data_IF_823491301449
#
_entry.id   IF_823491301449
#
_cell.length_a   1.000
_cell.length_b   1.000
_cell.length_c   1.000
_cell.angle_alpha   90.00
_cell.angle_beta   90.00
_cell.angle_gamma   90.00
#
_symmetry.space_group_name_H-M   'P 1'
#
loop_
_entity.id
_entity.type
_entity.pdbx_description
1 polymer ?
#
# COMPACT_ATOMS: atom_id res chain seq x y z
N UNK A 1 -1.66 69.34 -38.94
CA UNK A 1 -2.58 67.85 -38.17
C UNK A 1 -1.59 66.84 -37.88
N UNK A 2 -1.17 66.27 -38.83
CA UNK A 2 -0.03 64.55 -39.20
C UNK A 2 1.07 64.92 -38.16
N UNK A 3 1.28 66.26 -37.88
CA UNK A 3 2.91 66.46 -37.04
C UNK A 3 2.52 66.12 -35.45
N UNK A 4 1.29 66.82 -35.26
CA UNK A 4 0.88 66.74 -33.98
C UNK A 4 0.27 65.61 -33.37
N UNK A 5 -0.33 64.48 -34.71
CA UNK A 5 -0.50 63.64 -33.77
C UNK A 5 0.97 62.35 -33.79
N UNK A 6 1.42 62.74 -34.58
CA UNK A 6 2.66 61.86 -34.40
C UNK A 6 3.20 62.24 -33.01
N UNK A 7 3.55 63.22 -32.37
CA UNK A 7 3.94 63.91 -31.48
C UNK A 7 3.26 63.24 -30.24
N UNK A 8 1.89 63.61 -30.35
CA UNK A 8 0.88 62.56 -29.49
C UNK A 8 1.09 60.72 -29.33
N UNK A 9 1.25 60.48 -30.53
CA UNK A 9 1.73 59.11 -30.09
C UNK A 9 3.23 59.05 -29.43
N UNK A 10 4.71 59.36 -29.93
CA UNK A 10 5.32 59.80 -29.37
C UNK A 10 5.32 59.78 -28.08
N UNK A 11 4.77 60.73 -27.35
CA UNK A 11 4.63 60.86 -25.88
C UNK A 11 3.67 59.81 -24.97
N UNK A 12 2.63 59.12 -25.80
CA UNK A 12 2.12 57.84 -25.22
C UNK A 12 3.00 57.09 -25.22
N UNK A 13 4.07 56.98 -26.28
CA UNK A 13 4.75 55.47 -25.94
C UNK A 13 5.53 55.39 -25.47
N UNK A 14 6.54 56.54 -24.86
CA UNK A 14 7.37 56.93 -23.50
C UNK A 14 6.57 56.75 -22.27
N UNK A 15 4.90 57.13 -22.20
CA UNK A 15 4.64 56.83 -21.36
C UNK A 15 4.38 55.32 -20.89
N UNK A 16 3.89 54.45 -22.03
CA UNK A 16 3.69 53.07 -22.07
C UNK A 16 5.02 52.59 -21.58
N UNK A 17 6.21 53.13 -22.03
CA UNK A 17 7.77 52.47 -21.67
C UNK A 17 7.76 52.21 -20.13
N UNK A 18 7.74 53.28 -19.37
CA UNK A 18 7.86 53.67 -18.26
C UNK A 18 7.06 53.23 -17.27
N UNK A 19 5.89 53.02 -17.61
CA UNK A 19 4.82 52.00 -16.51
C UNK A 19 5.11 50.55 -17.40
N UNK A 20 5.55 50.17 -18.41
CA UNK A 20 5.44 48.98 -18.21
C UNK A 20 6.71 48.87 -17.87
N UNK A 21 7.75 49.59 -18.25
CA UNK A 21 9.10 49.33 -17.19
C UNK A 21 8.94 49.26 -15.65
N UNK A 22 8.15 49.98 -15.00
CA UNK A 22 8.16 49.85 -13.58
C UNK A 22 7.21 48.75 -13.15
N UNK A 23 6.00 48.35 -13.87
CA UNK A 23 5.52 47.25 -13.95
C UNK A 23 5.82 46.38 -13.86
N UNK A 24 6.87 45.93 -14.70
CA UNK A 24 8.18 45.07 -15.13
C UNK A 24 8.69 44.42 -14.02
N UNK A 25 9.38 45.67 -13.70
CA UNK A 25 10.79 45.78 -12.36
C UNK A 25 9.77 44.89 -11.31
N UNK A 26 8.79 45.32 -10.96
CA UNK A 26 8.09 45.20 -9.74
C UNK A 26 7.65 43.20 -10.02
N UNK A 27 7.42 42.69 -10.95
CA UNK A 27 6.81 41.76 -10.92
C UNK A 27 7.47 40.73 -11.03
N UNK A 28 9.24 40.78 -11.65
CA UNK A 28 10.56 39.63 -12.43
C UNK A 28 11.86 40.47 -11.42
N UNK A 29 11.15 40.72 -9.91
CA UNK A 29 12.34 41.25 -9.62
C UNK A 29 13.08 39.77 -8.31
N UNK A 30 14.38 39.23 -9.14
CA UNK A 30 14.64 37.82 -8.67
C UNK A 30 14.89 37.64 -6.99
N UNK A 31 14.49 38.67 -6.17
CA UNK A 31 14.28 38.54 -4.73
C UNK A 31 12.88 38.02 -4.83
N UNK A 32 11.52 38.33 -5.08
CA UNK A 32 10.07 37.71 -5.13
C UNK A 32 9.95 36.51 -5.71
N UNK A 33 11.05 35.97 -6.55
CA UNK A 33 10.97 34.63 -7.09
C UNK A 33 11.81 33.68 -6.07
N UNK A 34 12.91 34.30 -5.54
CA UNK A 34 13.59 33.25 -4.42
C UNK A 34 12.33 33.29 -3.48
N UNK A 35 11.92 34.35 -2.70
CA UNK A 35 11.26 34.12 -1.60
C UNK A 35 9.61 33.52 -2.07
N UNK A 36 9.48 33.33 -2.69
CA UNK A 36 8.33 32.07 -3.37
C UNK A 36 8.86 30.63 -3.37
N UNK A 37 9.83 30.63 -3.99
CA UNK A 37 10.77 29.16 -3.93
C UNK A 37 11.02 29.02 -2.42
N UNK A 38 11.17 29.53 -1.50
CA UNK A 38 11.84 29.62 -0.17
C UNK A 38 10.23 29.19 0.50
N UNK A 39 9.44 29.76 -0.06
CA UNK A 39 7.86 29.74 1.05
C UNK A 39 7.94 28.32 0.83
N UNK A 40 7.35 27.96 -0.48
CA UNK A 40 6.94 26.99 -1.51
C UNK A 40 7.08 25.46 -0.60
N UNK A 41 9.42 25.69 -0.58
CA UNK A 41 10.20 24.91 -0.10
C UNK A 41 9.23 24.34 1.81
N UNK A 42 9.74 25.74 2.13
CA UNK A 42 8.99 25.52 3.73
C UNK A 42 7.58 25.19 4.05
N UNK A 43 6.63 25.38 3.10
CA UNK A 43 5.38 24.31 3.01
C UNK A 43 5.34 23.16 2.51
N UNK A 44 6.24 22.92 1.58
CA UNK A 44 6.44 21.48 1.22
C UNK A 44 7.42 20.68 2.38
N UNK A 45 8.20 21.35 3.19
CA UNK A 45 8.94 20.24 4.10
C UNK A 45 7.97 20.28 5.52
N UNK A 46 6.90 21.42 6.03
CA UNK A 46 5.76 21.15 6.55
C UNK A 46 4.77 20.60 6.01
N UNK A 47 3.94 19.98 4.64
CA UNK A 47 3.76 19.22 4.45
C UNK A 47 4.26 17.69 4.51
N UNK A 48 5.44 17.56 3.93
CA UNK A 48 5.77 16.04 4.30
C UNK A 48 6.15 15.79 5.30
N UNK A 49 6.12 16.29 6.83
CA UNK A 49 6.69 16.47 7.90
C UNK A 49 5.19 15.88 9.09
N UNK A 50 4.41 16.79 8.42
CA UNK A 50 2.70 16.52 8.48
C UNK A 50 2.20 15.41 8.38
N UNK A 51 2.59 14.89 7.28
CA UNK A 51 1.97 13.49 6.33
C UNK A 51 2.80 12.53 6.61
N UNK A 52 4.18 12.55 7.28
CA UNK A 52 4.79 11.69 7.86
C UNK A 52 4.20 10.94 9.45
N UNK A 53 3.95 12.14 10.21
CA UNK A 53 3.16 12.21 11.74
C UNK A 53 2.01 11.18 12.00
N UNK A 54 1.27 11.84 10.42
CA UNK A 54 -0.02 10.65 10.22
C UNK A 54 0.13 9.09 9.69
N UNK A 55 1.08 9.47 9.19
CA UNK A 55 1.38 7.86 8.68
C UNK A 55 1.95 7.31 10.23
N UNK A 56 2.83 7.69 10.58
CA UNK A 56 3.17 7.04 11.94
C UNK A 56 2.33 6.66 12.62
N UNK A 57 1.37 7.16 12.51
CA UNK A 57 0.17 7.22 13.87
C UNK A 57 -0.57 5.82 13.70
N UNK A 58 -0.87 5.91 12.30
CA UNK A 58 -1.93 4.85 11.38
C UNK A 58 -0.75 3.49 11.53
N UNK A 59 0.35 3.39 11.66
CA UNK A 59 1.15 2.73 11.68
C UNK A 59 1.18 2.05 12.91
N UNK A 60 1.45 3.01 13.87
CA UNK A 60 1.03 2.44 15.31
C UNK A 60 -0.33 1.62 15.50
N UNK A 61 -1.06 2.48 14.51
CA UNK A 61 -2.50 1.85 15.10
C UNK A 61 -2.21 0.37 14.45
N UNK A 62 -2.47 -0.03 13.64
CA UNK A 62 -1.96 -0.82 13.01
C UNK A 62 -1.00 -2.28 13.15
N UNK A 63 -0.38 -1.71 14.25
CA UNK A 63 0.62 -2.75 14.60
C UNK A 63 -0.81 -3.11 15.94
N UNK A 64 -1.18 -1.92 16.50
CA UNK A 64 -1.58 -2.32 17.91
C UNK A 64 -2.81 -3.39 17.61
N UNK A 65 -3.87 -3.01 15.96
CA UNK A 65 -4.34 -3.83 15.66
C UNK A 65 -4.42 -5.55 15.54
N UNK A 66 -3.13 -5.39 14.65
CA UNK A 66 -2.28 -6.72 14.44
C UNK A 66 -2.32 -7.79 15.45
N UNK A 67 -1.45 -7.12 16.84
CA UNK A 67 -0.93 -7.22 17.68
C UNK A 67 -2.54 -8.44 18.66
N UNK A 68 -3.41 -7.68 18.81
CA UNK A 68 -4.68 -8.02 19.03
C UNK A 68 -5.39 -8.95 18.23
N UNK A 69 -5.18 -9.28 17.20
CA UNK A 69 -5.27 -10.40 16.23
C UNK A 69 -4.39 -11.28 16.70
N UNK A 70 -3.16 -11.18 16.72
CA UNK A 70 -2.18 -12.22 17.11
C UNK A 70 -2.57 -12.95 18.50
N UNK A 71 -2.87 -12.58 19.50
CA UNK A 71 -3.50 -12.32 20.99
C UNK A 71 -4.54 -12.89 20.68
N UNK A 72 -5.83 -12.71 19.56
CA UNK A 72 -6.77 -13.40 19.80
C UNK A 72 -6.55 -14.88 18.78
N UNK A 73 -5.67 -15.20 18.06
CA UNK A 73 -5.54 -16.38 17.20
C UNK A 73 -4.31 -17.45 18.27
N UNK A 74 -3.84 -16.83 18.79
CA UNK A 74 -3.11 -17.44 20.32
C UNK A 74 -3.98 -18.42 21.43
N UNK A 75 -5.09 -17.54 21.94
CA UNK A 75 -6.19 -17.71 22.64
C UNK A 75 -6.53 -19.05 21.81
N UNK A 76 -7.04 -19.16 20.55
CA UNK A 76 -8.04 -19.87 19.79
C UNK A 76 -6.57 -20.99 19.65
N UNK A 77 -5.17 -20.89 19.22
CA UNK A 77 -4.63 -22.17 19.46
C UNK A 77 -4.54 -22.82 20.59
N UNK A 78 -4.41 -22.05 21.83
CA UNK A 78 -4.74 -22.44 23.19
C UNK A 78 -5.71 -23.97 23.40
N UNK A 79 -6.93 -22.84 23.29
CA UNK A 79 -8.34 -23.80 23.22
C UNK A 79 -8.42 -24.75 22.10
N UNK A 80 -7.73 -24.80 20.74
CA UNK A 80 -7.73 -25.83 19.60
C UNK A 80 -6.67 -27.47 20.45
N UNK A 81 -5.51 -27.00 20.80
CA UNK A 81 -4.22 -27.71 21.41
C UNK A 81 -5.29 -28.46 22.33
N UNK A 82 -6.26 -27.91 23.35
CA UNK A 82 -6.88 -28.31 24.82
C UNK A 82 -8.05 -29.37 23.88
N UNK A 83 -8.54 -28.97 23.23
CA UNK A 83 -9.39 -29.74 22.10
C UNK A 83 -8.93 -30.77 21.66
N UNK A 84 -7.31 -30.67 20.99
CA UNK A 84 -7.34 -32.04 20.37
C UNK A 84 -6.33 -32.74 21.38
N UNK A 85 -6.08 -32.25 22.77
CA UNK A 85 -5.76 -33.42 24.06
C UNK A 85 -6.74 -34.29 24.46
N UNK A 86 -7.91 -33.56 24.47
CA UNK A 86 -9.18 -34.49 25.08
C UNK A 86 -9.52 -35.55 23.86
N UNK A 87 -9.33 -35.41 22.84
CA UNK A 87 -9.75 -36.08 22.04
C UNK A 87 -9.13 -36.99 21.51
N UNK A 88 -7.64 -37.05 21.38
CA UNK A 88 -6.59 -37.73 21.69
C UNK A 88 -6.52 -38.58 22.96
N UNK A 89 -7.23 -37.97 23.98
CA UNK A 89 -7.55 -39.09 25.02
C UNK A 89 -8.57 -40.20 25.19
N UNK A 90 -9.90 -39.37 24.31
CA UNK A 90 -10.91 -40.25 24.19
C UNK A 90 -10.73 -41.37 22.88
N UNK A 91 -9.52 -40.74 21.97
CA UNK A 91 -9.46 -42.09 21.15
C UNK A 91 -8.63 -43.13 21.65
N UNK A 92 -7.44 -42.84 22.92
CA UNK A 92 -7.04 -43.30 23.45
C UNK A 92 -7.96 -45.18 23.80
N UNK A 93 -8.60 -44.35 25.01
CA UNK A 93 -9.90 -44.78 25.33
C UNK A 93 -10.78 -45.57 24.84
N UNK A 94 -11.17 -45.09 23.36
CA UNK A 94 -11.82 -45.84 22.57
C UNK A 94 -10.82 -47.26 22.08
N UNK A 95 -10.22 -47.03 21.97
CA UNK A 95 -8.71 -48.16 21.26
C UNK A 95 -8.62 -49.79 22.38
N UNK A 96 -8.43 -48.58 23.90
CA UNK A 96 -8.36 -49.58 24.97
C UNK A 96 -9.80 -50.36 25.45
N UNK A 97 -10.27 -49.66 24.72
CA UNK A 97 -12.06 -50.62 24.70
C UNK A 97 -11.95 -51.57 24.04
N UNK A 98 -11.75 -51.15 22.55
CA UNK A 98 -11.73 -51.92 21.47
C UNK A 98 -10.70 -53.42 21.57
N UNK A 99 -9.33 -53.44 22.38
CA UNK A 99 -8.23 -53.78 22.11
C UNK A 99 -8.63 -55.07 23.84
N UNK A 100 -9.79 -54.58 24.70
CA UNK A 100 -10.05 -55.52 26.29
C UNK A 100 -11.46 -56.13 25.36
N UNK A 101 -11.94 -55.50 24.12
CA UNK A 101 -13.09 -56.06 23.59
C UNK A 101 -12.54 -57.25 22.30
N UNK A 102 -11.56 -56.94 22.21
CA UNK A 102 -11.06 -57.89 20.98
C UNK A 102 -10.61 -59.21 21.89
N UNK A 103 -9.85 -59.25 23.12
CA UNK A 103 -9.07 -60.04 24.10
C UNK A 103 -10.50 -60.77 24.68
N UNK A 104 -11.75 -60.10 24.73
CA UNK A 104 -12.81 -60.32 25.16
C UNK A 104 -13.15 -61.93 24.42
N UNK A 105 -13.48 -61.60 23.02
CA UNK A 105 -13.62 -61.75 22.24
C UNK A 105 -13.33 -63.19 21.57
N UNK A 106 -11.59 -63.55 22.04
CA UNK A 106 -10.49 -64.20 21.57
C UNK A 106 -11.05 -65.60 22.19
N UNK A 107 -12.21 -65.90 22.39
CA UNK A 107 -13.32 -67.39 23.05
C UNK A 107 -14.26 -67.63 22.21
N UNK A 108 -14.37 -66.34 21.51
CA UNK A 108 -16.02 -67.85 20.96
C UNK A 108 -15.80 -66.58 19.41
N UNK A 109 -15.47 -67.34 18.17
CA UNK A 109 -15.63 -67.43 17.17
C UNK A 109 -14.58 -67.61 15.81
N UNK A 110 -14.48 -68.91 16.19
CA UNK A 110 -13.59 -69.19 14.80
C UNK A 110 -15.38 -69.98 14.07
N UNK A 111 -14.90 -69.78 13.15
CA UNK A 111 -16.35 -69.85 12.00
C UNK A 111 -16.86 -68.68 11.14
N UNK A 112 -16.89 -68.77 9.83
CA UNK A 112 -17.88 -67.77 8.94
C UNK A 112 -17.78 -66.71 8.10
N UNK A 113 -16.60 -67.24 7.58
CA UNK A 113 -16.67 -66.53 5.73
C UNK A 113 -16.98 -64.77 5.61
N UNK A 114 -15.73 -64.21 4.64
CA UNK A 114 -16.06 -63.55 3.07
C UNK A 114 -16.97 -62.62 2.93
N UNK A 115 -15.69 -60.96 2.89
CA UNK A 115 -16.04 -60.97 1.39
C UNK A 115 -14.99 -59.78 0.94
N UNK A 116 -14.82 -59.48 -0.10
CA UNK A 116 -13.72 -59.12 -0.85
C UNK A 116 -12.61 -57.78 -0.49
N UNK A 117 -11.35 -57.81 -0.75
CA UNK A 117 -10.73 -56.84 -0.89
C UNK A 117 -10.76 -56.48 -2.67
N UNK A 118 -10.57 -54.89 -3.34
CA UNK A 118 -9.28 -54.76 -3.92
C UNK A 118 -8.51 -53.43 -3.51
N UNK A 119 -7.45 -53.48 -3.19
CA UNK A 119 -6.26 -52.74 -3.81
C UNK A 119 -5.92 -51.39 -3.57
N UNK A 120 -4.98 -50.93 -2.69
CA UNK A 120 -4.20 -50.35 -3.56
C UNK A 120 -3.87 -48.92 -4.05
N UNK A 121 -3.39 -48.16 -3.37
CA UNK A 121 -1.64 -47.81 -3.59
C UNK A 121 -1.58 -46.65 -2.88
N UNK A 122 -0.19 -47.10 -2.10
CA UNK A 122 0.27 -46.21 -1.32
C UNK A 122 1.18 -45.08 -2.19
N UNK A 123 1.39 -43.66 -1.96
CA UNK A 123 2.55 -42.73 -1.69
C UNK A 123 2.83 -42.02 -0.97
N UNK A 124 3.99 -42.33 -0.50
CA UNK A 124 4.85 -41.38 0.37
C UNK A 124 5.34 -40.20 -0.02
N UNK A 125 4.79 -39.18 0.89
CA UNK A 125 5.63 -38.02 0.94
C UNK A 125 6.31 -37.42 1.80
N UNK A 126 7.06 -37.28 2.55
CA UNK A 126 7.75 -36.75 3.92
C UNK A 126 7.64 -35.66 4.45
N UNK A 127 7.08 -34.84 5.55
CA UNK A 127 7.51 -34.09 5.85
C UNK A 127 8.78 -34.00 6.40
N UNK A 128 9.59 -32.92 6.00
CA UNK A 128 10.95 -32.83 6.31
C UNK A 128 10.90 -31.61 7.66
N UNK A 129 11.16 -32.49 8.89
CA UNK A 129 11.41 -31.34 9.98
C UNK A 129 12.92 -30.85 10.00
N UNK A 130 13.54 -29.80 10.17
CA UNK A 130 14.99 -29.96 10.46
C UNK A 130 15.08 -28.29 11.26
N UNK A 131 15.32 -29.08 12.35
CA UNK A 131 15.49 -28.17 13.39
C UNK A 131 17.18 -28.03 13.47
N UNK A 132 17.84 -27.27 13.47
CA UNK A 132 18.73 -26.70 14.13
C UNK A 132 18.34 -24.97 14.58
N UNK A 133 18.73 -24.91 16.48
CA UNK A 133 18.96 -24.09 16.78
C UNK A 133 20.67 -24.01 17.66
N UNK A 134 21.20 -22.70 17.15
CA UNK A 134 22.35 -22.33 17.83
C UNK A 134 22.10 -20.19 17.65
N UNK A 135 22.90 -20.64 19.39
CA UNK A 135 22.70 -19.42 20.04
C UNK A 135 23.41 -18.32 19.01
N UNK A 136 23.23 -16.83 19.80
CA UNK A 136 24.18 -15.69 20.32
C UNK A 136 25.58 -15.61 20.90
N UNK A 137 26.42 -14.51 19.99
CA UNK A 137 27.25 -14.05 21.38
C UNK A 137 28.19 -12.96 20.40
N UNK A 138 28.10 -11.69 21.21
CA UNK A 138 28.59 -10.46 21.10
C UNK A 138 30.79 -10.72 21.12
N UNK A 139 31.12 -10.10 19.94
CA UNK A 139 32.80 -9.78 20.70
C UNK A 139 32.54 -8.28 19.90
N UNK A 140 33.34 -7.47 20.42
CA UNK A 140 33.93 -5.76 20.37
C UNK A 140 34.85 -5.30 19.50
N UNK A 141 35.61 -5.12 18.66
CA UNK A 141 36.61 -4.43 18.39
C UNK A 141 36.90 -3.99 17.04
N UNK A 142 37.04 -2.48 16.82
CA UNK A 142 38.05 -1.60 15.98
C UNK A 142 38.88 -2.14 14.83
N UNK A 143 38.81 -1.65 14.00
CA UNK A 143 39.01 -0.85 12.90
C UNK A 143 38.54 0.09 11.83
N UNK A 144 38.72 1.10 11.42
CA UNK A 144 38.75 1.47 10.05
C UNK A 144 38.89 0.80 8.54
N UNK A 145 38.22 0.40 7.81
CA UNK A 145 37.35 0.43 5.72
C UNK A 145 36.64 1.26 5.48
N UNK A 146 36.32 1.97 4.29
CA UNK A 146 35.29 2.52 4.02
C UNK A 146 35.33 1.63 2.82
N UNK A 147 33.96 0.84 3.01
CA UNK A 147 33.71 0.11 1.85
C UNK A 147 32.63 1.07 0.98
N UNK A 148 32.73 1.47 0.39
CA UNK A 148 31.75 2.17 -0.62
C UNK A 148 30.50 1.34 -1.05
N UNK A 149 29.81 0.78 0.04
CA UNK A 149 28.64 0.18 -0.57
C UNK A 149 27.72 1.08 -1.54
N UNK A 150 27.23 0.19 -2.68
CA UNK A 150 26.77 1.51 -3.37
C UNK A 150 25.25 2.16 -2.71
N UNK A 151 24.93 3.03 -2.50
CA UNK A 151 23.98 3.87 -1.57
C UNK A 151 22.11 2.66 -2.57
N UNK A 152 21.88 2.04 -1.79
CA UNK A 152 20.80 1.14 -2.15
C UNK A 152 19.47 2.25 -2.27
N UNK A 153 19.23 2.78 -3.24
CA UNK A 153 17.86 3.68 -4.01
C UNK A 153 16.60 3.21 -3.48
N UNK A 154 16.09 2.73 -2.63
CA UNK A 154 14.60 2.36 -2.24
C UNK A 154 13.45 3.10 -2.96
N UNK A 155 13.47 3.04 -4.14
CA UNK A 155 12.21 3.91 -5.40
C UNK A 155 11.38 2.63 -4.69
N UNK A 156 10.24 3.22 -3.69
CA UNK A 156 8.93 2.65 -3.64
C UNK A 156 8.69 2.35 -5.38
N UNK A 157 8.74 1.56 -6.02
CA UNK A 157 7.98 1.37 -7.59
C UNK A 157 6.51 1.50 -7.44
N UNK A 158 5.73 2.48 -7.29
CA UNK A 158 4.57 2.84 -7.43
C UNK A 158 3.44 1.31 -7.99
N UNK A 159 3.55 0.93 -7.42
CA UNK A 159 2.63 -0.16 -7.25
C UNK A 159 1.15 -0.01 -8.27
N UNK A 160 1.22 -0.16 -9.53
CA UNK A 160 0.10 0.53 -10.31
C UNK A 160 -1.03 -1.05 -9.00
N UNK A 161 -2.17 0.42 -9.34
CA UNK A 161 -3.13 -0.45 -8.79
C UNK A 161 -4.00 -1.64 -9.33
N UNK A 162 -3.47 -2.54 -8.50
CA UNK A 162 -4.01 -4.06 -8.90
C UNK A 162 -5.67 -4.56 -9.19
N UNK A 163 -5.76 -3.87 -10.82
CA UNK A 163 -6.89 -4.23 -11.21
C UNK A 163 -7.49 -5.63 -10.67
N UNK A 164 -8.52 -5.72 -9.59
CA UNK A 164 -9.28 -6.70 -8.92
C UNK A 164 -10.57 -6.59 -7.70
N UNK A 165 -11.07 -6.42 -8.34
CA UNK A 165 -12.24 -6.57 -7.60
C UNK A 165 -12.85 -5.29 -6.96
N UNK A 166 -13.30 -4.08 -7.24
CA UNK A 166 -14.09 -3.08 -6.91
C UNK A 166 -14.59 -2.73 -8.54
N UNK A 167 -15.95 -2.53 -8.23
CA UNK A 167 -16.40 -2.37 -9.71
C UNK A 167 -16.31 -0.62 -10.07
N UNK A 168 -16.36 -0.75 -11.22
CA UNK A 168 -15.40 0.08 -12.31
C UNK A 168 -16.21 1.59 -11.74
N UNK A 169 -16.19 2.20 -11.13
CA UNK A 169 -16.37 3.82 -10.55
C UNK A 169 -15.80 4.58 -11.17
N UNK A 170 -14.13 4.10 -11.34
CA UNK A 170 -13.07 5.07 -11.67
C UNK A 170 -13.15 5.09 -13.06
N UNK A 171 -13.25 4.32 -14.12
CA UNK A 171 -13.79 4.40 -15.60
C UNK A 171 -14.96 5.06 -15.86
N UNK A 172 -16.20 4.87 -15.13
CA UNK A 172 -17.03 5.49 -15.21
C UNK A 172 -16.99 7.16 -14.93
N UNK A 173 -16.27 7.15 -13.61
CA UNK A 173 -15.65 8.55 -13.68
C UNK A 173 -14.80 9.47 -14.98
N UNK A 174 -13.56 8.53 -15.10
CA UNK A 174 -13.03 9.07 -16.70
C UNK A 174 -14.20 9.52 -17.65
N UNK A 175 -15.01 8.25 -17.70
CA UNK A 175 -16.15 8.56 -19.10
C UNK A 175 -16.82 9.86 -18.78
N UNK A 176 -17.34 10.31 -17.84
CA UNK A 176 -18.02 11.34 -17.40
C UNK A 176 -16.81 13.14 -17.56
N UNK A 177 -15.47 12.74 -16.84
CA UNK A 177 -14.91 13.68 -17.24
C UNK A 177 -14.79 14.02 -18.50
N UNK A 178 -14.38 13.21 -19.76
CA UNK A 178 -14.30 12.92 -21.00
C UNK A 178 -15.27 13.75 -21.37
N UNK A 179 -17.10 13.37 -21.21
CA UNK A 179 -18.06 13.86 -21.79
C UNK A 179 -18.06 15.66 -21.25
N UNK A 180 -18.23 15.59 -20.10
CA UNK A 180 -18.07 17.11 -19.99
C UNK A 180 -16.77 17.96 -20.32
N UNK A 181 -15.67 17.79 -20.57
CA UNK A 181 -14.30 18.17 -21.60
C UNK A 181 -15.38 18.58 -22.90
N UNK A 182 -15.83 17.61 -23.50
CA UNK A 182 -16.41 17.26 -24.88
C UNK A 182 -17.39 18.39 -25.15
N UNK A 183 -18.17 19.05 -24.30
CA UNK A 183 -18.68 19.61 -23.75
C UNK A 183 -18.61 21.21 -23.30
N UNK A 184 -17.19 21.03 -23.35
CA UNK A 184 -16.19 22.59 -22.96
C UNK A 184 -16.35 23.29 -21.93
N UNK A 185 -16.92 22.12 -20.89
CA UNK A 185 -16.84 22.73 -19.23
C UNK A 185 -15.34 22.42 -19.15
N UNK A 186 -14.89 23.92 -18.22
CA UNK A 186 -13.59 24.48 -17.90
C UNK A 186 -13.21 22.97 -16.67
N UNK A 187 -12.35 23.23 -16.94
CA UNK A 187 -11.40 22.00 -15.48
C UNK A 187 -11.88 22.73 -14.21
N UNK A 188 -11.70 23.30 -13.93
CA UNK A 188 -12.63 24.23 -12.58
C UNK A 188 -14.21 23.23 -11.87
N UNK A 189 -14.96 23.68 -12.61
CA UNK A 189 -16.49 23.33 -13.35
C UNK A 189 -16.60 21.38 -13.15
N UNK A 190 -15.79 20.89 -13.69
CA UNK A 190 -15.56 19.69 -13.84
C UNK A 190 -14.99 19.10 -12.55
N UNK A 191 -13.93 19.39 -11.55
CA UNK A 191 -13.77 19.74 -10.11
C UNK A 191 -14.84 19.47 -9.67
N UNK A 192 -15.42 20.64 -9.26
CA UNK A 192 -16.42 21.05 -8.69
C UNK A 192 -17.48 19.38 -8.34
N UNK A 193 -17.57 18.90 -9.50
CA UNK A 193 -18.72 18.34 -10.01
C UNK A 193 -18.24 16.73 -9.93
N UNK A 194 -17.29 16.64 -9.99
CA UNK A 194 -16.44 15.25 -9.64
C UNK A 194 -15.28 15.38 -8.50
N UNK A 195 -15.31 14.46 -7.28
CA UNK A 195 -14.44 14.17 -6.38
C UNK A 195 -13.02 13.87 -6.37
N UNK A 196 -12.42 14.48 -7.86
CA UNK A 196 -11.11 14.28 -8.45
C UNK A 196 -9.98 15.66 -8.25
N UNK A 197 -8.58 15.83 -7.97
CA UNK A 197 -8.15 17.11 -8.28
C UNK A 197 -8.68 17.53 -9.86
N UNK A 198 -7.99 18.77 -9.71
CA UNK A 198 -7.75 19.72 -11.24
C UNK A 198 -6.37 18.69 -12.21
N UNK A 199 -6.14 18.78 -11.48
CA UNK A 199 -4.16 17.80 -11.91
C UNK A 199 -4.57 16.46 -12.51
N UNK A 200 -5.24 16.07 -12.00
CA UNK A 200 -6.11 14.80 -12.12
C UNK A 200 -6.94 14.43 -13.54
N UNK A 201 -8.00 15.45 -13.47
CA UNK A 201 -8.81 15.76 -14.63
C UNK A 201 -8.05 16.09 -15.55
N UNK A 202 -7.31 17.26 -15.71
CA UNK A 202 -6.14 17.36 -16.91
C UNK A 202 -5.34 16.48 -17.15
N UNK A 203 -5.09 15.56 -16.53
CA UNK A 203 -4.15 14.38 -17.30
C UNK A 203 -4.95 13.26 -17.83
N UNK A 204 -5.90 13.15 -17.10
CA UNK A 204 -7.59 12.28 -17.74
C UNK A 204 -7.81 12.85 -19.16
N UNK A 205 -7.63 14.35 -19.10
CA UNK A 205 -8.39 14.83 -20.46
C UNK A 205 -7.08 14.81 -21.64
N UNK A 206 -6.11 15.43 -20.81
CA UNK A 206 -4.86 15.13 -22.10
C UNK A 206 -4.58 13.61 -22.56
N UNK A 207 -4.65 12.88 -21.84
CA UNK A 207 -4.26 11.12 -22.12
C UNK A 207 -5.19 10.78 -23.27
N UNK A 208 -6.86 11.13 -23.09
CA UNK A 208 -8.01 11.17 -24.27
C UNK A 208 -8.40 12.15 -24.99
N UNK A 209 -7.53 13.02 -25.29
CA UNK A 209 -7.74 14.42 -26.53
C UNK A 209 -6.56 13.47 -27.53
#
# INVERSE_FOLDING_TARGET
MMTVVSIILLILNIFLILFFYFKLKNQFSDKVLIDNIKNETQKLVAQIAFQTDRSVTIMEDKIREVNNIISELDKRILIAGKEEEKRSAADRVYQSLAESAKTFSGIERSVITKHERPVIENEDVKLKVNKSSKEVNEEEKKDTAVEEEPIKIYTKQILAPKSGIVPDRTAAMKEQIIEMAKKGLSIELIAEKIPLPTGEIELIISMNT
#
